data_IF_148685098962
#
_entry.id   IF_148685098962
#
_cell.length_a   1.000
_cell.length_b   1.000
_cell.length_c   1.000
_cell.angle_alpha   90.00
_cell.angle_beta   90.00
_cell.angle_gamma   90.00
#
_symmetry.space_group_name_H-M   'P 1'
#
loop_
_entity.id
_entity.type
_entity.pdbx_description
1 polymer ?
#
# COMPACT_ATOMS: atom_id res chain seq x y z
N UNK A 1 25.67 -0.95 21.28
CA UNK A 1 25.04 -1.52 20.21
C UNK A 1 24.30 0.14 19.90
N UNK A 2 24.79 0.80 19.38
CA UNK A 2 24.69 2.32 18.97
C UNK A 2 23.02 1.88 17.57
N UNK A 3 21.97 2.09 18.94
CA UNK A 3 20.71 2.23 18.13
C UNK A 3 20.38 2.76 16.98
N UNK A 4 20.86 2.85 15.45
CA UNK A 4 20.57 3.46 14.57
C UNK A 4 18.74 4.03 15.22
N UNK A 5 18.66 5.67 15.10
CA UNK A 5 17.38 6.21 15.80
C UNK A 5 16.98 5.73 13.81
N UNK A 6 16.12 5.02 13.74
CA UNK A 6 15.24 4.55 12.58
C UNK A 6 14.30 6.25 12.14
N UNK A 7 15.05 7.10 11.74
CA UNK A 7 14.46 8.30 11.29
C UNK A 7 12.99 7.95 10.42
N UNK A 8 11.84 8.11 10.18
CA UNK A 8 10.89 7.98 9.52
C UNK A 8 11.66 8.65 7.51
N UNK A 9 11.69 7.94 6.17
CA UNK A 9 12.04 8.28 5.00
C UNK A 9 12.01 10.05 4.94
N UNK A 10 12.65 10.15 4.06
CA UNK A 10 12.21 11.88 3.76
C UNK A 10 11.62 11.99 2.93
N UNK A 11 10.82 12.88 2.23
CA UNK A 11 9.71 12.95 0.95
C UNK A 11 10.74 13.16 0.08
N UNK A 12 12.25 13.22 -0.23
CA UNK A 12 12.38 12.67 -1.19
C UNK A 12 13.04 11.64 -1.74
N UNK A 13 12.96 10.53 -0.53
CA UNK A 13 13.57 9.02 -0.44
C UNK A 13 12.04 8.53 -0.46
N UNK A 14 11.04 8.98 -0.17
CA UNK A 14 9.87 8.84 -0.81
C UNK A 14 9.24 8.73 -2.08
N UNK A 15 9.94 9.96 -2.69
CA UNK A 15 9.50 9.99 -3.87
C UNK A 15 10.46 9.43 -4.88
N UNK A 16 11.26 8.91 -4.83
CA UNK A 16 12.55 7.92 -5.34
C UNK A 16 11.60 6.49 -5.40
N UNK A 17 11.20 6.07 -3.95
CA UNK A 17 10.80 4.88 -3.76
C UNK A 17 9.46 4.85 -4.75
N UNK A 18 8.74 5.66 -4.44
CA UNK A 18 7.42 5.45 -5.18
C UNK A 18 7.95 5.36 -6.75
N UNK A 19 8.44 6.38 -7.36
CA UNK A 19 8.78 6.38 -8.95
C UNK A 19 9.39 5.21 -9.27
N UNK A 20 10.20 4.97 -8.54
CA UNK A 20 11.09 3.51 -9.54
C UNK A 20 9.81 2.06 -9.04
N UNK A 21 8.97 2.31 -7.97
CA UNK A 21 7.64 1.14 -8.03
C UNK A 21 7.04 1.69 -9.04
N UNK A 22 6.40 2.24 -9.12
CA UNK A 22 5.47 2.51 -10.65
C UNK A 22 6.21 2.31 -12.02
N UNK A 23 7.31 2.60 -12.38
CA UNK A 23 8.55 2.07 -13.10
C UNK A 23 8.97 0.95 -13.26
N UNK A 24 8.59 -0.08 -11.99
CA UNK A 24 8.67 -1.33 -11.96
C UNK A 24 7.40 -2.42 -12.31
N UNK A 25 6.08 -1.35 -12.29
CA UNK A 25 4.86 -1.93 -12.47
C UNK A 25 4.44 -1.71 -13.82
N UNK A 26 5.63 -0.79 -14.58
CA UNK A 26 4.79 -0.63 -15.99
C UNK A 26 4.15 1.01 -16.10
N UNK A 27 4.32 1.64 -14.86
CA UNK A 27 3.36 2.92 -14.93
C UNK A 27 3.81 3.32 -14.64
N UNK A 28 3.87 4.46 -16.52
CA UNK A 28 4.22 5.50 -16.57
C UNK A 28 3.84 7.05 -16.31
N UNK A 29 4.63 7.61 -14.96
CA UNK A 29 3.54 8.81 -14.45
C UNK A 29 4.15 10.33 -15.13
N UNK A 30 5.05 10.09 -15.88
CA UNK A 30 5.39 11.15 -16.94
C UNK A 30 4.75 11.88 -17.58
N UNK A 31 3.76 11.02 -18.34
CA UNK A 31 2.14 11.56 -19.09
C UNK A 31 1.48 12.05 -18.17
N UNK A 32 1.76 12.49 -16.81
CA UNK A 32 0.63 13.31 -15.88
C UNK A 32 1.27 14.63 -15.95
N UNK A 33 0.84 15.82 -16.39
CA UNK A 33 0.82 16.96 -16.04
C UNK A 33 2.00 17.21 -14.60
N UNK A 34 3.35 18.36 -14.34
CA UNK A 34 3.84 18.15 -13.48
C UNK A 34 3.23 18.61 -12.01
N UNK A 35 2.60 19.74 -12.42
CA UNK A 35 1.50 20.54 -11.38
C UNK A 35 0.76 21.34 -12.19
N UNK A 36 -0.93 20.93 -11.97
CA UNK A 36 -2.11 21.14 -12.61
C UNK A 36 -3.45 21.51 -11.64
N UNK A 37 -3.54 22.68 -11.40
CA UNK A 37 -5.04 22.01 -10.59
C UNK A 37 -6.35 21.97 -11.31
N UNK A 38 -5.86 22.24 -12.64
CA UNK A 38 -7.61 21.97 -13.28
C UNK A 38 -7.55 20.59 -13.84
N UNK A 39 -6.32 19.93 -14.03
CA UNK A 39 -5.92 18.59 -14.08
C UNK A 39 -6.78 17.38 -12.50
N UNK A 40 -7.66 16.28 -13.22
CA UNK A 40 -7.90 15.06 -11.83
C UNK A 40 -6.53 14.65 -11.34
N UNK A 41 -5.46 14.67 -11.83
CA UNK A 41 -4.40 14.53 -11.64
C UNK A 41 -3.24 14.93 -12.17
N UNK A 42 -2.15 15.42 -11.29
CA UNK A 42 -0.85 15.87 -11.74
C UNK A 42 0.25 14.92 -10.62
N UNK A 43 1.78 15.19 -11.07
CA UNK A 43 2.33 14.48 -10.52
C UNK A 43 2.98 14.53 -8.93
N UNK A 44 2.62 15.95 -9.24
CA UNK A 44 2.73 16.65 -7.26
C UNK A 44 1.80 15.50 -6.41
N UNK A 45 0.41 16.08 -6.91
CA UNK A 45 -0.76 15.32 -6.17
C UNK A 45 -0.42 13.41 -5.90
N UNK A 46 0.32 13.03 -7.12
CA UNK A 46 0.01 11.97 -6.93
C UNK A 46 1.18 11.34 -6.16
N UNK A 47 2.32 12.00 -6.41
CA UNK A 47 3.56 11.80 -5.38
C UNK A 47 2.93 12.14 -3.14
N UNK A 48 2.36 13.00 -3.59
CA UNK A 48 1.89 13.53 -2.05
C UNK A 48 0.93 12.57 -1.48
N UNK A 49 0.10 11.91 -2.43
CA UNK A 49 -1.22 11.00 -1.87
C UNK A 49 -0.30 9.62 -1.95
N UNK A 50 0.66 9.39 -2.44
CA UNK A 50 1.60 8.00 -2.24
C UNK A 50 2.56 8.50 -0.95
N UNK A 51 2.76 9.45 -0.77
CA UNK A 51 3.47 9.55 0.94
C UNK A 51 2.60 9.19 1.93
N UNK A 52 1.64 9.98 1.71
CA UNK A 52 0.56 9.52 2.47
C UNK A 52 -0.20 8.34 3.07
N UNK A 53 -0.65 7.93 2.05
CA UNK A 53 -0.41 5.99 1.84
C UNK A 53 0.62 5.13 2.52
N UNK A 54 1.83 5.48 2.25
CA UNK A 54 2.85 4.72 3.08
C UNK A 54 3.34 5.05 4.19
N UNK A 55 2.91 6.26 4.64
CA UNK A 55 3.15 6.60 5.87
C UNK A 55 1.87 5.89 7.11
N UNK A 56 0.67 5.81 6.35
CA UNK A 56 -0.06 4.99 7.23
C UNK A 56 0.03 3.62 6.86
N UNK A 57 0.45 3.32 5.96
CA UNK A 57 0.98 1.60 5.68
C UNK A 57 1.73 0.87 6.69
N UNK A 58 2.65 1.76 7.30
CA UNK A 58 4.06 1.53 8.61
C UNK A 58 3.14 1.49 9.63
N UNK A 59 2.03 2.35 9.71
CA UNK A 59 1.51 2.11 11.26
C UNK A 59 0.89 0.64 11.44
N UNK A 60 0.19 0.48 10.40
CA UNK A 60 -0.48 -0.62 9.64
C UNK A 60 0.43 -1.99 9.78
N UNK A 61 1.63 -1.96 8.89
CA UNK A 61 2.98 -2.86 9.20
C UNK A 61 3.49 -2.90 10.21
N UNK A 62 3.36 -2.01 11.38
CA UNK A 62 3.68 -2.38 13.14
C UNK A 62 3.13 -3.49 13.79
N UNK A 63 1.78 -3.92 13.50
CA UNK A 63 0.95 -5.14 13.83
C UNK A 63 2.10 -5.99 14.20
N UNK A 64 1.99 -6.23 15.33
CA UNK A 64 2.46 -7.59 16.27
C UNK A 64 1.48 -8.94 15.68
N UNK A 65 2.34 -9.32 14.68
CA UNK A 65 1.50 -11.04 14.59
C UNK A 65 1.81 -11.75 15.08
N UNK A 66 0.65 -11.95 16.11
CA UNK A 66 0.57 -12.81 16.90
C UNK A 66 0.39 -14.65 15.95
N UNK A 67 0.66 -15.50 16.31
CA UNK A 67 0.56 -16.52 15.41
C UNK A 67 -0.61 -17.47 15.99
N UNK A 68 -1.54 -17.29 16.64
CA UNK A 68 -2.54 -17.35 17.90
C UNK A 68 -3.31 -16.62 17.66
N UNK A 69 -3.37 -15.49 16.60
CA UNK A 69 -4.85 -14.97 15.86
C UNK A 69 -5.24 -15.04 14.51
N UNK A 70 -4.62 -16.16 14.07
CA UNK A 70 -5.37 -17.20 13.35
C UNK A 70 -5.63 -18.56 13.96
N UNK A 71 -6.71 -19.13 14.48
CA UNK A 71 -7.08 -20.38 14.93
C UNK A 71 -6.46 -21.14 13.88
N UNK A 72 -5.90 -22.04 14.35
CA UNK A 72 -5.65 -23.41 13.37
C UNK A 72 -6.83 -23.91 12.88
N UNK A 73 -7.61 -23.71 11.64
CA UNK A 73 -8.73 -24.40 11.22
C UNK A 73 -8.19 -25.73 11.37
N UNK A 74 -9.24 -26.72 11.81
CA UNK A 74 -8.95 -28.14 11.90
C UNK A 74 -9.53 -28.42 10.13
N UNK A 75 -8.27 -29.50 9.70
CA UNK A 75 -8.46 -30.07 8.74
C UNK A 75 -9.62 -30.95 8.65
N UNK A 76 -10.58 -30.84 7.48
CA UNK A 76 -10.65 -29.96 6.28
C UNK A 76 -11.59 -29.07 7.12
N UNK A 77 -10.96 -27.42 6.56
CA UNK A 77 -12.01 -26.56 5.99
C UNK A 77 -13.18 -26.53 6.07
N UNK A 78 -14.03 -26.17 6.74
CA UNK A 78 -15.40 -25.92 6.01
C UNK A 78 -15.78 -25.72 4.62
N UNK A 79 -16.36 -26.84 4.14
CA UNK A 79 -16.22 -25.70 2.76
C UNK A 79 -17.86 -25.22 2.74
N UNK A 80 -17.11 -24.02 1.85
CA UNK A 80 -17.88 -23.14 2.06
C UNK A 80 -18.19 -22.90 0.10
N UNK A 81 -18.88 -23.98 0.03
CA UNK A 81 -19.89 -23.35 -1.46
C UNK A 81 -20.35 -22.18 -1.28
N UNK A 82 -20.18 -21.13 -2.37
CA UNK A 82 -21.16 -20.16 -3.20
C UNK A 82 -22.21 -20.71 -3.67
N UNK A 83 -23.22 -21.81 -3.08
CA UNK A 83 -24.27 -22.21 -3.83
C UNK A 83 -25.20 -20.72 -3.56
N UNK A 84 -25.30 -19.82 -4.13
CA UNK A 84 -26.29 -19.33 -4.59
C UNK A 84 -27.11 -19.85 -5.70
N UNK A 85 -28.40 -20.54 -4.95
CA UNK A 85 -29.45 -20.84 -6.17
C UNK A 85 -30.61 -20.30 -5.54
N UNK A 86 -30.99 -19.65 -6.95
CA UNK A 86 -32.06 -17.92 -6.90
C UNK A 86 -33.50 -18.91 -6.67
N UNK A 87 -34.04 -19.65 -6.00
CA UNK A 87 -34.94 -20.50 -5.97
C UNK A 87 -36.50 -19.16 -5.80
N UNK A 88 -37.59 -19.28 -6.98
CA UNK A 88 -38.48 -18.19 -7.92
C UNK A 88 -39.56 -18.13 -6.61
#
# INVERSE_FOLDING_TARGET
MRGNAIHPPSDEELNVYIRTRYQLLGVDISVLPESDPDAPMDQERLLENGRSILRQEVVAADFDIDPQFNLPVPHPAPFVAWTEEVEQ
#
